data_IF_667988826892
#
_entry.id   IF_667988826892
#
_cell.length_a   1.000
_cell.length_b   1.000
_cell.length_c   1.000
_cell.angle_alpha   90.00
_cell.angle_beta   90.00
_cell.angle_gamma   90.00
#
_symmetry.space_group_name_H-M   'P 1'
#
loop_
_entity.id
_entity.type
_entity.pdbx_description
1 polymer ?
#
# COMPACT_ATOMS: atom_id res chain seq x y z
N UNK A 1 -0.36 -16.79 -13.55
CA UNK A 1 -0.36 -15.84 -13.43
C UNK A 1 -1.80 -15.13 -13.32
N UNK A 2 -2.91 -15.53 -13.57
CA UNK A 2 -4.21 -15.08 -13.53
C UNK A 2 -4.36 -14.81 -12.36
N UNK A 3 -4.40 -15.52 -11.18
CA UNK A 3 -4.53 -15.72 -9.46
C UNK A 3 -4.92 -13.89 -8.69
N UNK A 4 -3.59 -13.69 -9.34
CA UNK A 4 -3.21 -12.40 -8.25
C UNK A 4 -4.70 -10.87 -8.63
N UNK A 5 -5.12 -10.84 -9.67
CA UNK A 5 -5.85 -10.39 -10.56
C UNK A 5 -7.18 -10.84 -10.47
N UNK A 6 -7.77 -11.81 -10.56
CA UNK A 6 -8.93 -12.25 -9.69
C UNK A 6 -9.12 -12.45 -8.25
N UNK A 7 -7.70 -12.82 -7.44
CA UNK A 7 -8.06 -12.21 -5.95
C UNK A 7 -8.03 -10.78 -5.95
N UNK A 8 -7.39 -9.82 -5.92
CA UNK A 8 -7.46 -8.25 -5.75
C UNK A 8 -8.15 -7.13 -6.67
N UNK A 9 -9.13 -7.89 -7.57
CA UNK A 9 -9.99 -7.26 -8.67
C UNK A 9 -11.61 -6.61 -7.48
N UNK A 10 -11.42 -5.27 -7.51
CA UNK A 10 -13.02 -4.72 -7.06
C UNK A 10 -14.22 -5.11 -7.28
N UNK A 11 -14.53 -6.04 -6.50
CA UNK A 11 -15.84 -6.40 -6.80
C UNK A 11 -16.55 -5.05 -6.10
N UNK A 12 -17.65 -4.32 -6.85
CA UNK A 12 -18.68 -2.97 -6.61
C UNK A 12 -19.42 -3.75 -5.43
N UNK A 13 -19.76 -4.66 -4.97
CA UNK A 13 -21.16 -5.07 -4.64
C UNK A 13 -19.66 -5.38 -2.98
N UNK A 14 -18.65 -5.79 -3.22
CA UNK A 14 -17.76 -5.48 -1.24
C UNK A 14 -17.21 -4.80 -0.90
N UNK A 15 -17.12 -3.51 -0.58
CA UNK A 15 -16.05 -2.66 -0.04
C UNK A 15 -15.09 -3.35 0.93
N UNK A 16 -14.65 -4.13 1.20
CA UNK A 16 -13.49 -4.46 2.26
C UNK A 16 -12.61 -4.53 1.37
N UNK A 17 -11.55 -4.21 2.41
CA UNK A 17 -9.80 -4.88 1.79
C UNK A 17 -9.29 -5.94 1.37
N UNK A 18 -8.96 -6.33 0.68
CA UNK A 18 -8.40 -7.48 -0.39
C UNK A 18 -6.71 -7.18 0.07
N UNK A 19 -6.37 -8.62 1.11
CA UNK A 19 -4.82 -8.60 1.07
C UNK A 19 -4.50 -9.72 0.26
N UNK A 20 -3.26 -9.84 -0.17
CA UNK A 20 -2.42 -11.21 -0.92
C UNK A 20 -1.20 -10.97 -0.82
N UNK A 21 -0.47 -12.78 -0.01
CA UNK A 21 0.55 -12.40 -0.31
C UNK A 21 1.46 -13.45 -0.86
N UNK A 22 2.29 -12.81 -1.49
CA UNK A 22 3.53 -13.70 -2.51
C UNK A 22 4.53 -14.56 -2.22
N UNK A 23 4.41 -15.43 -2.09
CA UNK A 23 5.41 -16.28 -1.68
C UNK A 23 6.27 -17.15 -2.53
N UNK A 24 7.41 -18.29 -2.51
CA UNK A 24 7.99 -18.76 -3.36
C UNK A 24 9.81 -18.57 -3.42
N UNK A 25 10.56 -19.32 -3.91
CA UNK A 25 12.02 -19.51 -4.12
C UNK A 25 12.20 -18.13 -4.20
N UNK A 26 13.88 -17.93 -4.25
CA UNK A 26 14.68 -16.55 -4.87
C UNK A 26 14.60 -16.71 -6.53
N UNK A 27 14.40 -15.69 -6.95
CA UNK A 27 14.73 -15.24 -8.41
C UNK A 27 13.56 -15.53 -9.59
N UNK A 28 12.33 -16.22 -8.87
CA UNK A 28 11.32 -16.08 -9.74
C UNK A 28 10.84 -15.12 -10.05
N UNK A 29 10.63 -13.74 -9.74
CA UNK A 29 10.22 -12.45 -9.97
C UNK A 29 9.33 -12.13 -9.16
N UNK A 30 9.06 -12.66 -8.10
CA UNK A 30 8.09 -11.98 -7.39
C UNK A 30 7.73 -10.35 -7.01
N UNK A 31 8.88 -9.72 -6.94
CA UNK A 31 8.93 -7.96 -7.08
C UNK A 31 8.44 -7.75 -8.39
N UNK A 32 9.22 -8.09 -9.79
CA UNK A 32 8.23 -8.27 -10.79
C UNK A 32 7.17 -8.03 -11.00
N UNK A 33 6.48 -9.07 -10.75
CA UNK A 33 5.00 -8.97 -10.85
C UNK A 33 4.29 -8.52 -10.05
N UNK A 34 5.10 -7.94 -8.51
CA UNK A 34 3.81 -7.17 -7.80
C UNK A 34 4.23 -5.68 -8.46
N UNK A 35 5.46 -5.35 -9.14
CA UNK A 35 5.42 -3.75 -9.89
C UNK A 35 4.62 -3.85 -11.28
N UNK A 36 4.87 -5.14 -11.77
CA UNK A 36 4.04 -5.08 -13.32
C UNK A 36 2.83 -4.68 -12.70
N UNK A 37 1.83 -5.46 -11.68
CA UNK A 37 0.56 -5.19 -11.48
C UNK A 37 0.46 -4.15 -10.70
N UNK A 38 1.18 -3.09 -9.83
CA UNK A 38 1.25 -1.60 -9.70
C UNK A 38 0.94 -0.62 -10.92
N UNK A 39 1.79 -1.05 -11.73
CA UNK A 39 1.83 -0.40 -12.90
C UNK A 39 0.42 -0.61 -13.84
N UNK A 40 0.06 -2.08 -14.16
CA UNK A 40 -1.21 -2.28 -14.43
C UNK A 40 -2.65 -1.28 -13.76
N UNK A 41 -2.82 -1.13 -12.83
CA UNK A 41 -3.87 -0.82 -11.90
C UNK A 41 -3.93 0.70 -11.88
N UNK A 42 -2.50 1.67 -11.45
CA UNK A 42 -2.14 2.61 -12.22
C UNK A 42 -3.19 3.36 -13.64
N UNK A 43 -2.52 2.18 -14.52
CA UNK A 43 -3.12 2.43 -16.15
C UNK A 43 -4.49 2.16 -16.17
N UNK A 44 -5.65 1.11 -15.25
CA UNK A 44 -6.64 1.16 -15.16
C UNK A 44 -7.46 2.36 -14.06
N UNK A 45 -6.46 3.70 -13.83
CA UNK A 45 -7.18 4.38 -12.77
C UNK A 45 -7.38 4.31 -11.39
N UNK A 46 -6.57 3.24 -10.83
CA UNK A 46 -6.28 3.76 -9.59
C UNK A 46 -5.65 4.95 -8.97
N UNK A 47 -6.19 5.50 -8.09
CA UNK A 47 -5.64 7.42 -7.84
C UNK A 47 -4.39 6.93 -7.20
N UNK A 48 -3.98 6.33 -6.38
CA UNK A 48 -2.75 6.00 -5.39
C UNK A 48 -1.93 4.58 -5.23
N UNK A 49 -1.02 4.43 -5.48
CA UNK A 49 0.00 3.10 -5.53
C UNK A 49 0.89 3.52 -4.24
N UNK A 50 1.06 2.91 -3.57
CA UNK A 50 1.70 3.04 -2.14
C UNK A 50 3.10 1.28 -2.05
N UNK A 51 4.15 2.26 -2.06
CA UNK A 51 5.42 1.19 -1.98
C UNK A 51 6.03 1.37 -0.68
N UNK A 52 6.19 0.37 0.00
CA UNK A 52 6.38 0.26 1.83
C UNK A 52 7.18 -0.36 1.70
N UNK A 53 8.57 -0.21 1.86
CA UNK A 53 10.06 -1.25 2.15
C UNK A 53 9.83 -1.97 3.22
N UNK A 54 9.70 -3.03 3.55
CA UNK A 54 9.36 -3.77 4.29
C UNK A 54 10.54 -5.13 5.08
N UNK A 55 11.79 -4.52 4.69
CA UNK A 55 13.10 -5.22 5.25
C UNK A 55 13.45 -5.08 6.72
N UNK A 56 13.25 -3.97 7.41
CA UNK A 56 13.65 -3.65 8.72
C UNK A 56 11.98 -2.64 9.30
N UNK A 57 12.23 -2.80 10.59
CA UNK A 57 10.66 -2.10 10.98
C UNK A 57 11.42 -0.19 10.97
N UNK A 58 12.58 0.06 10.85
CA UNK A 58 12.89 1.51 10.50
C UNK A 58 12.84 1.93 9.18
N UNK A 59 12.64 0.54 7.96
CA UNK A 59 12.27 1.83 6.34
C UNK A 59 10.82 1.36 6.38
N UNK A 60 10.05 0.52 7.08
CA UNK A 60 8.28 0.46 7.02
C UNK A 60 8.19 1.96 7.75
N UNK A 61 8.63 2.56 8.62
CA UNK A 61 8.24 3.49 9.07
C UNK A 61 8.91 4.94 8.63
N UNK A 62 10.22 4.74 7.72
CA UNK A 62 10.58 5.94 6.86
C UNK A 62 9.80 5.63 5.28
N UNK A 63 9.20 4.84 6.05
CA UNK A 63 8.29 4.51 4.22
C UNK A 63 7.20 5.52 4.66
N UNK A 64 6.36 4.82 5.38
CA UNK A 64 5.24 5.24 5.72
C UNK A 64 5.78 7.14 6.17
N UNK A 65 6.68 7.58 6.50
CA UNK A 65 6.75 8.70 6.57
C UNK A 65 6.51 9.95 5.20
N UNK A 66 7.60 9.11 4.40
CA UNK A 66 7.89 9.88 3.10
C UNK A 66 6.45 9.56 2.26
N UNK A 67 5.67 8.56 2.37
CA UNK A 67 4.04 8.49 1.86
C UNK A 67 3.38 9.75 2.58
N UNK A 68 3.28 9.75 4.02
CA UNK A 68 2.45 11.18 4.63
C UNK A 68 3.15 12.62 4.08
N UNK A 69 4.23 12.56 3.87
CA UNK A 69 4.39 13.93 3.69
C UNK A 69 4.05 14.09 2.45
N UNK A 70 4.45 12.92 1.30
CA UNK A 70 4.08 13.37 -0.55
C UNK A 70 2.47 13.82 -0.70
N UNK A 71 2.01 13.12 0.20
CA UNK A 71 0.69 13.37 0.47
C UNK A 71 -0.28 14.68 0.96
N UNK A 72 0.77 15.57 1.41
CA UNK A 72 0.91 16.58 2.58
C UNK A 72 -0.44 16.19 3.56
N UNK A 73 -0.61 15.02 4.31
CA UNK A 73 -1.15 15.00 5.37
C UNK A 73 -0.81 15.96 6.07
N UNK A 74 -2.07 16.61 6.96
CA UNK A 74 -1.51 17.41 8.42
C UNK A 74 -1.77 16.65 9.71
N UNK A 75 -0.41 17.09 9.89
CA UNK A 75 0.52 16.63 10.97
C UNK A 75 1.60 15.44 10.69
N UNK A 76 2.09 15.43 9.61
CA UNK A 76 3.23 14.86 9.34
C UNK A 76 4.64 15.66 9.04
N UNK A 77 5.44 14.95 10.15
CA UNK A 77 6.75 15.48 10.48
C UNK A 77 7.97 14.58 9.63
N UNK A 78 8.28 15.25 8.92
CA UNK A 78 9.85 14.77 8.11
C UNK A 78 10.90 13.89 8.74
N UNK A 79 11.03 14.15 9.96
CA UNK A 79 12.47 13.48 10.54
C UNK A 79 12.52 13.89 12.17
N UNK A 80 11.64 13.38 12.64
CA UNK A 80 11.15 13.04 13.98
C UNK A 80 10.01 12.39 14.91
N UNK A 81 8.96 11.80 13.78
CA UNK A 81 7.72 10.98 14.54
C UNK A 81 7.41 10.22 13.41
N UNK A 82 8.19 9.17 13.27
CA UNK A 82 7.94 8.40 11.86
C UNK A 82 6.73 7.11 12.57
N UNK A 83 6.92 7.00 13.55
CA UNK A 83 5.84 6.26 15.06
C UNK A 83 4.33 7.38 14.51
N UNK A 84 3.93 8.08 14.48
CA UNK A 84 3.37 9.17 14.70
C UNK A 84 2.88 9.85 13.17
N UNK A 85 3.70 9.54 12.61
CA UNK A 85 3.07 9.17 10.68
C UNK A 85 2.51 8.06 10.27
N UNK A 86 2.97 6.91 11.00
CA UNK A 86 2.17 5.69 10.68
C UNK A 86 0.79 5.84 11.08
N UNK A 87 0.34 6.04 12.45
CA UNK A 87 -0.54 6.55 12.68
C UNK A 87 -1.68 7.05 11.64
N UNK A 88 -1.13 8.07 11.30
CA UNK A 88 -1.93 8.88 10.58
C UNK A 88 -2.10 8.30 9.00
N UNK A 89 -1.40 7.62 8.20
CA UNK A 89 -1.33 6.89 7.58
C UNK A 89 -2.48 6.13 7.63
N UNK A 90 -2.75 5.12 8.83
CA UNK A 90 -3.87 4.11 9.11
C UNK A 90 -4.87 5.21 8.93
N UNK A 91 -4.61 5.88 9.61
CA UNK A 91 -6.18 6.92 9.92
C UNK A 91 -6.82 7.86 8.60
N UNK A 92 -5.86 8.50 8.22
CA UNK A 92 -6.05 9.04 6.98
C UNK A 92 -6.57 8.01 5.84
N UNK A 93 -5.74 7.24 5.34
CA UNK A 93 -6.04 6.63 4.08
C UNK A 93 -6.59 5.50 4.01
N UNK A 94 -6.42 4.62 5.35
CA UNK A 94 -7.04 3.01 5.48
C UNK A 94 -8.13 3.11 6.29
N UNK A 95 -8.51 3.24 7.49
CA UNK A 95 -9.59 3.18 8.00
C UNK A 95 -11.14 4.18 7.44
N UNK A 96 -10.48 5.23 6.59
CA UNK A 96 -11.96 5.53 5.48
C UNK A 96 -11.99 4.70 4.65
N UNK A 97 -11.50 3.26 4.36
CA UNK A 97 -11.66 2.73 3.10
C UNK A 97 -12.43 1.41 4.05
N UNK A 98 -12.30 1.54 5.34
CA UNK A 98 -12.47 0.26 5.61
C UNK A 98 -14.25 0.60 6.51
N UNK A 99 -14.35 1.76 6.71
CA UNK A 99 -15.61 2.18 7.98
C UNK A 99 -16.83 2.81 6.57
N UNK A 100 -16.78 2.17 5.58
CA UNK A 100 -18.13 2.30 4.53
C UNK A 100 -18.93 1.54 5.19
N UNK A 101 -19.58 1.61 6.05
CA UNK A 101 -20.84 0.70 5.92
C UNK A 101 -22.15 1.85 5.94
#
# INVERSE_FOLDING_TARGET
MQHIRSTLNRNAAKSRPRTMHIYGTGGVGKTQLALSYAYERRNQGMQAVFWINSETKGEVLQSCTKICVKLELQGAVKDAQHEANQEILIDCCIKPMLTCY
#
